data_IF_638983078228
#
_entry.id   IF_638983078228
#
_cell.length_a   1.000
_cell.length_b   1.000
_cell.length_c   1.000
_cell.angle_alpha   90.00
_cell.angle_beta   90.00
_cell.angle_gamma   90.00
#
_symmetry.space_group_name_H-M   'P 1'
#
loop_
_entity.id
_entity.type
_entity.pdbx_description
1 polymer ?
#
# COMPACT_ATOMS: atom_id res chain seq x y z
N UNK A 1 4.28 0.23 23.74
CA UNK A 1 3.77 0.75 22.17
C UNK A 1 3.67 1.87 22.61
N UNK A 2 3.49 3.50 21.76
CA UNK A 2 3.46 4.40 21.64
C UNK A 2 2.05 4.94 22.52
N UNK A 3 1.52 5.72 23.42
CA UNK A 3 0.13 5.98 23.63
C UNK A 3 -0.61 6.36 22.45
N UNK A 4 -0.51 6.46 21.59
CA UNK A 4 -1.16 7.44 20.14
C UNK A 4 -1.64 5.70 19.49
N UNK A 5 -2.29 5.59 18.64
CA UNK A 5 -2.40 4.45 17.40
C UNK A 5 -3.13 5.52 16.29
N UNK A 6 -2.37 4.90 15.38
CA UNK A 6 -2.91 5.38 13.63
C UNK A 6 -4.10 4.52 13.73
N UNK A 7 -5.28 5.46 13.08
CA UNK A 7 -6.86 4.40 12.40
C UNK A 7 -6.87 4.95 11.22
N UNK A 8 -6.63 4.11 10.62
CA UNK A 8 -7.06 4.55 9.04
C UNK A 8 -8.18 4.38 8.30
N UNK A 9 -8.79 4.74 7.07
CA UNK A 9 -10.24 5.24 6.90
C UNK A 9 -10.16 5.19 5.10
N UNK A 10 -10.61 4.22 4.79
CA UNK A 10 -10.51 4.25 3.04
C UNK A 10 -11.70 4.85 2.48
N UNK A 11 -11.53 5.35 1.24
CA UNK A 11 -12.42 5.74 0.57
C UNK A 11 -12.24 5.51 -0.90
N UNK A 12 -13.55 5.76 -2.12
CA UNK A 12 -13.57 5.79 -2.86
C UNK A 12 -13.33 7.26 -3.87
N UNK A 13 -13.29 7.78 -4.58
CA UNK A 13 -12.97 8.86 -5.12
C UNK A 13 -13.19 8.59 -6.28
N UNK A 14 -14.82 8.98 -6.92
CA UNK A 14 -14.91 9.02 -8.28
C UNK A 14 -14.53 9.93 -9.01
N UNK A 15 -13.16 9.81 -8.87
CA UNK A 15 -12.56 10.58 -10.31
C UNK A 15 -11.15 9.56 -10.30
N UNK A 16 -10.49 9.59 -11.68
CA UNK A 16 -9.38 9.04 -12.03
C UNK A 16 -8.02 9.83 -11.51
N UNK A 17 -6.86 9.03 -11.32
CA UNK A 17 -5.95 9.80 -10.17
C UNK A 17 -4.86 11.04 -10.81
N UNK A 18 -5.00 11.06 -12.31
CA UNK A 18 -4.62 11.99 -13.02
C UNK A 18 -4.81 13.30 -12.53
N UNK A 19 -6.22 13.36 -12.41
CA UNK A 19 -7.18 14.58 -12.22
C UNK A 19 -7.26 14.95 -10.87
N UNK A 20 -6.59 14.01 -10.02
CA UNK A 20 -6.97 13.84 -8.34
C UNK A 20 -5.03 14.68 -8.66
N UNK A 21 -4.20 14.53 -8.85
CA UNK A 21 -2.75 15.14 -9.33
C UNK A 21 -3.11 15.84 -9.78
N UNK A 22 -3.28 16.67 -10.72
CA UNK A 22 -3.80 17.93 -11.36
C UNK A 22 -4.61 18.49 -10.38
N UNK A 23 -5.32 18.59 -9.54
CA UNK A 23 -6.43 19.18 -8.24
C UNK A 23 -5.43 19.12 -7.48
N UNK A 24 -4.29 18.44 -6.81
CA UNK A 24 -3.31 18.29 -5.89
C UNK A 24 -4.37 18.11 -4.65
N UNK A 25 -5.85 17.24 -4.75
CA UNK A 25 -6.32 17.21 -3.11
C UNK A 25 -7.45 16.13 -3.68
N UNK A 26 -8.35 15.69 -2.92
CA UNK A 26 -9.41 14.52 -2.98
C UNK A 26 -10.50 15.63 -2.77
N UNK A 27 -11.44 15.58 -3.51
CA UNK A 27 -12.83 16.26 -3.02
C UNK A 27 -14.07 15.80 -2.20
N UNK A 28 -14.64 16.39 -1.17
CA UNK A 28 -14.96 15.14 -0.53
C UNK A 28 -16.52 14.93 -0.81
N UNK A 29 -17.12 15.26 -1.70
CA UNK A 29 -18.32 15.67 -2.69
C UNK A 29 -18.24 14.34 -3.68
N UNK A 30 -16.98 13.89 -3.64
CA UNK A 30 -16.92 12.72 -4.56
C UNK A 30 -16.57 11.22 -3.80
N UNK A 31 -16.54 11.48 -2.80
CA UNK A 31 -16.23 10.46 -1.51
C UNK A 31 -17.23 9.34 -1.66
N UNK A 32 -16.81 8.19 -1.66
CA UNK A 32 -17.76 6.98 -1.15
C UNK A 32 -16.84 6.42 0.06
N UNK A 33 -17.71 6.37 1.41
CA UNK A 33 -16.41 5.88 2.47
C UNK A 33 -16.53 3.80 2.54
N UNK A 34 -15.80 3.73 2.98
CA UNK A 34 -15.98 2.26 2.95
C UNK A 34 -16.39 1.97 4.75
N UNK A 35 -17.24 0.83 4.85
CA UNK A 35 -17.68 0.51 6.71
C UNK A 35 -16.81 0.76 7.23
N UNK A 36 -17.77 1.60 8.23
CA UNK A 36 -16.15 1.63 9.33
C UNK A 36 -16.29 0.23 10.38
N UNK A 37 -14.87 0.01 11.04
CA UNK A 37 -13.97 -0.75 12.01
C UNK A 37 -14.74 -0.71 13.24
N UNK A 38 -14.50 -1.45 13.57
CA UNK A 38 -14.65 -1.67 15.48
C UNK A 38 -13.74 -0.87 15.78
N UNK A 39 -13.31 -0.80 17.23
CA UNK A 39 -12.54 -0.34 17.77
C UNK A 39 -11.18 -1.06 18.10
N UNK A 40 -10.10 -0.31 17.65
CA UNK A 40 -8.70 -0.94 17.47
C UNK A 40 -8.63 -1.51 15.80
N UNK A 41 -9.60 -1.42 14.92
CA UNK A 41 -9.43 -2.06 14.02
C UNK A 41 -9.47 -0.87 13.04
N UNK A 42 -8.84 -0.95 11.79
CA UNK A 42 -8.66 -0.19 10.90
C UNK A 42 -9.03 -1.04 9.17
N UNK A 43 -9.22 -0.13 8.29
CA UNK A 43 -8.61 -0.90 6.78
C UNK A 43 -7.48 0.12 6.28
N UNK A 44 -6.83 -0.28 5.91
CA UNK A 44 -5.69 0.60 5.17
C UNK A 44 -5.25 -0.18 3.66
N UNK A 45 -4.61 0.90 2.92
CA UNK A 45 -3.37 0.28 1.95
C UNK A 45 -4.70 -0.15 0.59
N UNK A 46 -5.55 0.78 0.18
CA UNK A 46 -6.66 0.45 -0.17
C UNK A 46 -6.40 0.38 -1.95
N UNK A 47 -6.53 -0.76 -3.03
CA UNK A 47 -5.97 -1.39 -4.47
C UNK A 47 -7.12 -1.20 -4.72
N UNK A 48 -7.15 -2.04 -6.29
CA UNK A 48 -8.57 -2.05 -6.66
C UNK A 48 -8.67 -2.86 -8.12
N UNK A 49 -9.59 -3.55 -8.71
CA UNK A 49 -9.60 -3.89 -9.84
C UNK A 49 -10.89 -4.28 -10.08
N UNK A 50 -11.48 -3.42 -11.63
CA UNK A 50 -12.52 -3.45 -12.22
C UNK A 50 -12.89 -4.95 -13.09
N UNK A 51 -13.80 -5.52 -12.53
CA UNK A 51 -14.74 -7.15 -13.37
C UNK A 51 -15.86 -6.84 -13.36
N UNK A 52 -16.60 -7.31 -14.58
CA UNK A 52 -17.73 -7.47 -14.92
C UNK A 52 -18.68 -6.75 -14.39
N UNK A 53 -18.21 -5.38 -14.23
CA UNK A 53 -19.06 -3.74 -13.55
C UNK A 53 -19.65 -3.63 -12.09
N UNK A 54 -18.34 -4.82 -11.30
CA UNK A 54 -17.68 -4.69 -10.14
C UNK A 54 -16.74 -4.19 -10.21
N UNK A 55 -16.61 -2.90 -8.74
CA UNK A 55 -14.79 -2.69 -8.35
C UNK A 55 -14.78 -3.70 -6.88
N UNK A 56 -13.72 -4.12 -7.41
CA UNK A 56 -13.26 -5.28 -5.65
C UNK A 56 -12.19 -3.83 -5.18
N UNK A 57 -12.23 -4.14 -4.11
CA UNK A 57 -11.43 -2.96 -3.17
C UNK A 57 -10.93 -3.75 -2.44
N UNK A 58 -9.10 -4.35 -2.41
CA UNK A 58 -8.56 -5.00 -1.31
C UNK A 58 -8.24 -4.22 -0.41
N UNK A 59 -8.32 -4.39 0.54
CA UNK A 59 -7.49 -3.84 1.82
C UNK A 59 -7.06 -4.46 3.04
N UNK A 60 -5.75 -4.09 3.37
CA UNK A 60 -5.06 -4.31 4.80
C UNK A 60 -6.28 -4.20 5.65
N UNK A 61 -6.77 -5.35 6.40
CA UNK A 61 -7.20 -5.25 7.90
C UNK A 61 -6.56 -5.51 8.73
N UNK A 62 -6.63 -4.43 9.33
CA UNK A 62 -5.42 -4.76 11.06
C UNK A 62 -6.13 -4.68 12.65
N UNK A 63 -6.02 -5.25 13.24
CA UNK A 63 -6.32 -5.43 14.66
C UNK A 63 -4.92 -5.27 15.39
N UNK A 64 -5.42 -4.46 16.60
CA UNK A 64 -4.29 -3.70 17.23
C UNK A 64 -4.17 -4.76 18.34
N UNK A 65 -5.25 -5.57 19.03
CA UNK A 65 -5.43 -6.44 20.00
C UNK A 65 -4.40 -7.52 19.93
N UNK A 66 -4.76 -8.06 18.31
CA UNK A 66 -4.23 -9.26 17.70
C UNK A 66 -2.31 -8.36 17.25
N UNK A 67 -1.75 -7.47 16.64
CA UNK A 67 -1.36 -7.16 16.21
C UNK A 67 -1.13 -7.50 14.25
N UNK A 68 -1.72 -8.03 13.81
CA UNK A 68 -2.19 -8.86 12.87
C UNK A 68 -2.73 -8.51 11.70
N UNK A 69 -2.43 -8.33 10.82
CA UNK A 69 -2.75 -7.92 9.52
C UNK A 69 -2.96 -8.88 8.22
N UNK A 70 -4.22 -8.79 7.88
CA UNK A 70 -5.05 -9.69 6.57
C UNK A 70 -5.52 -8.72 5.39
N UNK A 71 -5.36 -9.55 4.48
CA UNK A 71 -6.00 -8.84 3.17
C UNK A 71 -7.30 -9.36 3.03
N UNK A 72 -8.39 -8.50 2.69
CA UNK A 72 -9.79 -8.50 2.70
C UNK A 72 -9.97 -7.96 0.96
N UNK A 73 -11.36 -8.41 0.83
CA UNK A 73 -11.67 -7.53 -0.19
C UNK A 73 -13.34 -7.04 -0.13
N UNK A 74 -13.43 -5.59 -0.19
CA UNK A 74 -14.99 -5.60 -0.60
C UNK A 74 -15.03 -4.85 -2.33
N UNK A 75 -16.73 -5.73 -2.36
CA UNK A 75 -17.16 -5.94 -3.56
C UNK A 75 -18.05 -4.59 -3.65
N UNK A 76 -18.39 -3.84 -5.10
CA UNK A 76 -19.14 -2.09 -5.24
C UNK A 76 -19.61 -2.91 -6.29
N UNK A 77 -20.98 -2.65 -6.57
CA UNK A 77 -21.03 -2.27 -8.04
C UNK A 77 -20.78 -1.20 -8.72
N UNK A 78 -20.92 -0.70 -10.23
CA UNK A 78 -21.00 0.23 -10.58
C UNK A 78 -21.24 1.82 -10.38
N UNK A 79 -21.83 1.65 -8.72
CA UNK A 79 -22.50 3.15 -8.44
C UNK A 79 -21.70 3.25 -6.92
N UNK A 80 -20.61 2.38 -6.74
CA UNK A 80 -20.11 2.47 -5.54
C UNK A 80 -20.97 2.06 -4.20
N UNK A 81 -21.80 0.83 -4.55
CA UNK A 81 -23.07 0.22 -3.48
C UNK A 81 -21.86 -0.66 -2.77
N UNK A 82 -21.92 -0.69 -1.75
CA UNK A 82 -21.49 -1.80 -0.73
C UNK A 82 -22.32 -3.56 -1.22
N UNK A 83 -21.55 -4.42 -1.66
CA UNK A 83 -22.10 -5.80 -1.98
C UNK A 83 -21.67 -6.12 -0.89
N UNK A 84 -20.68 -6.92 -0.67
CA UNK A 84 -20.25 -7.76 0.14
C UNK A 84 -18.23 -7.78 0.81
N UNK A 85 -18.28 -8.78 1.49
CA UNK A 85 -16.95 -8.47 2.02
C UNK A 85 -16.22 -9.48 2.48
N UNK A 86 -15.18 -10.45 1.98
CA UNK A 86 -14.74 -11.59 2.26
C UNK A 86 -13.43 -11.56 2.71
N UNK A 87 -12.56 -12.27 2.91
CA UNK A 87 -11.28 -12.62 3.02
C UNK A 87 -10.50 -13.02 1.87
N UNK A 88 -9.99 -12.33 1.36
CA UNK A 88 -8.67 -12.57 0.39
C UNK A 88 -7.55 -13.37 0.52
N UNK A 89 -6.48 -12.95 0.93
CA UNK A 89 -5.72 -13.96 1.51
C UNK A 89 -5.50 -13.69 3.28
N UNK A 90 -5.13 -14.53 4.04
CA UNK A 90 -4.42 -14.36 5.18
C UNK A 90 -3.16 -15.81 5.89
N UNK A 91 -2.24 -15.33 5.97
CA UNK A 91 -0.93 -15.64 6.18
C UNK A 91 -1.00 -15.54 8.01
N UNK A 92 0.20 -16.63 8.36
CA UNK A 92 0.68 -16.80 9.91
C UNK A 92 1.63 -15.54 9.94
N UNK A 93 1.87 -14.59 9.08
CA UNK A 93 2.60 -13.48 9.53
C UNK A 93 1.68 -12.23 8.80
N UNK A 94 1.98 -10.86 9.00
CA UNK A 94 1.60 -9.61 8.36
C UNK A 94 1.17 -9.26 7.01
N UNK A 95 0.09 -8.91 6.76
CA UNK A 95 -0.41 -8.78 5.45
C UNK A 95 -0.43 -6.98 5.37
N UNK A 96 -0.20 -6.45 4.50
CA UNK A 96 -0.66 -4.96 3.81
C UNK A 96 -0.34 -4.71 2.42
N UNK A 97 -0.48 -3.59 2.00
CA UNK A 97 -0.18 -3.14 0.80
C UNK A 97 -0.10 -4.30 -0.45
N UNK A 98 -1.49 -4.68 -0.40
CA UNK A 98 -2.12 -5.76 -1.67
C UNK A 98 -2.16 -5.28 -2.81
N UNK A 99 -1.44 -4.58 -3.90
CA UNK A 99 -1.11 -4.55 -4.66
C UNK A 99 -1.83 -5.73 -5.80
N UNK A 100 -2.66 -4.99 -6.91
CA UNK A 100 -3.38 -6.23 -7.37
C UNK A 100 -3.93 -5.12 -9.04
N UNK A 101 -3.18 -6.36 -9.56
CA UNK A 101 -3.07 -6.27 -11.19
C UNK A 101 -3.13 -7.15 -12.35
N UNK A 102 -3.57 -6.85 -13.55
CA UNK A 102 -3.72 -7.48 -15.00
C UNK A 102 -2.57 -7.67 -15.49
N UNK A 103 -2.05 -8.45 -15.37
CA UNK A 103 -0.49 -8.75 -16.08
C UNK A 103 -0.34 -10.02 -16.89
N UNK A 104 0.43 -10.90 -17.84
CA UNK A 104 0.31 -11.81 -18.52
C UNK A 104 -0.83 -12.79 -18.74
N UNK A 105 -1.74 -12.43 -18.89
CA UNK A 105 -3.26 -13.29 -18.90
C UNK A 105 -3.23 -13.70 -17.59
N UNK A 106 -3.82 -12.97 -16.64
CA UNK A 106 -3.53 -13.50 -14.95
C UNK A 106 -4.08 -12.30 -14.28
N UNK A 107 -4.30 -12.42 -13.12
CA UNK A 107 -4.79 -11.32 -12.25
C UNK A 107 -3.23 -11.73 -10.72
N UNK A 108 -3.01 -10.77 -10.58
CA UNK A 108 -1.85 -11.68 -9.65
C UNK A 108 -2.16 -10.00 -8.88
N UNK A 109 -1.73 -10.66 -7.02
CA UNK A 109 -1.47 -9.55 -6.11
C UNK A 109 0.24 -9.91 -5.43
N UNK A 110 0.34 -8.52 -5.05
CA UNK A 110 1.47 -8.40 -4.89
C UNK A 110 1.93 -7.56 -3.38
N UNK A 111 1.45 -8.58 -2.74
CA UNK A 111 1.20 -7.42 -0.84
C UNK A 111 2.30 -7.52 -0.28
N UNK A 112 2.83 -6.48 0.90
CA UNK A 112 4.28 -6.31 1.14
C UNK A 112 3.62 -7.45 2.74
N UNK A 113 4.57 -7.83 2.71
CA UNK A 113 4.92 -9.29 3.41
C UNK A 113 6.47 -9.05 4.35
N UNK A 114 6.52 -7.94 5.10
CA UNK A 114 8.27 -8.18 5.52
C UNK A 114 8.33 -8.89 6.63
N UNK A 115 7.90 -9.50 7.31
CA UNK A 115 7.44 -10.68 8.73
C UNK A 115 7.71 -11.88 7.94
N UNK A 116 7.57 -11.94 6.27
CA UNK A 116 7.81 -13.55 5.80
C UNK A 116 9.43 -13.30 5.33
N UNK A 117 9.75 -12.53 5.66
CA UNK A 117 11.70 -12.81 5.06
C UNK A 117 11.85 -12.61 3.45
N UNK A 118 10.41 -12.69 2.55
CA UNK A 118 10.70 -12.57 1.09
C UNK A 118 9.21 -11.55 0.64
N UNK A 119 9.80 -11.02 -0.57
CA UNK A 119 8.51 -10.40 -1.36
C UNK A 119 7.69 -12.23 -2.13
N UNK A 120 6.36 -12.03 -1.83
CA UNK A 120 5.75 -12.88 -2.98
C UNK A 120 5.03 -12.59 -3.76
N UNK A 121 4.76 -12.55 -4.76
CA UNK A 121 3.58 -12.39 -6.20
C UNK A 121 2.78 -14.15 -5.85
N UNK A 122 1.46 -13.83 -5.97
CA UNK A 122 0.47 -14.38 -5.52
C UNK A 122 -0.16 -14.25 -6.98
N UNK A 123 -0.71 -15.06 -7.40
CA UNK A 123 -1.44 -15.49 -9.01
C UNK A 123 -2.92 -16.08 -8.26
N UNK A 124 -4.04 -14.87 -8.88
CA UNK A 124 -5.31 -15.81 -8.86
C UNK A 124 -5.70 -17.37 -9.30
N UNK A 125 -6.07 -18.00 -8.49
CA UNK A 125 -6.53 -19.21 -8.99
C UNK A 125 -8.19 -19.59 -8.96
N UNK A 126 -8.64 -18.52 -8.00
CA UNK A 126 -9.93 -18.17 -8.69
C UNK A 126 -10.28 -16.90 -7.82
N UNK A 127 -10.62 -15.69 -8.32
CA UNK A 127 -10.72 -14.46 -8.59
C UNK A 127 -11.97 -14.46 -7.60
N UNK A 128 -12.16 -13.57 -6.67
CA UNK A 128 -11.42 -12.24 -6.11
C UNK A 128 -10.21 -12.90 -4.57
N UNK A 129 -10.89 -14.29 -4.44
CA UNK A 129 -10.44 -14.83 -2.66
C UNK A 129 -9.57 -16.42 -2.90
N UNK A 130 -9.41 -16.53 -3.95
CA UNK A 130 -8.27 -17.94 -3.50
C UNK A 130 -6.98 -17.52 -4.56
N UNK A 131 -6.03 -17.62 -3.74
CA UNK A 131 -4.43 -17.20 -4.30
C UNK A 131 -3.92 -18.11 -4.05
N UNK A 132 -2.55 -18.78 -5.11
CA UNK A 132 -1.05 -19.10 -4.65
C UNK A 132 0.06 -18.20 -5.19
N UNK A 133 0.89 -18.55 -3.90
CA UNK A 133 2.17 -17.73 -4.02
C UNK A 133 3.00 -18.68 -5.35
N UNK A 134 3.05 -18.33 -6.37
CA UNK A 134 3.66 -17.90 -7.43
C UNK A 134 4.63 -18.13 -7.64
N UNK A 135 5.40 -17.01 -7.34
CA UNK A 135 6.77 -16.58 -7.65
C UNK A 135 7.78 -15.60 -6.32
N UNK A 136 8.39 -16.02 -6.22
CA UNK A 136 9.43 -15.22 -5.33
C UNK A 136 10.61 -14.21 -6.17
N UNK A 137 10.34 -12.86 -6.09
CA UNK A 137 11.36 -12.43 -6.96
C UNK A 137 12.63 -12.21 -6.27
N UNK A 138 13.68 -12.88 -6.82
CA UNK A 138 14.99 -12.80 -6.46
C UNK A 138 15.96 -11.11 -6.09
N UNK A 139 15.88 -10.48 -5.21
CA UNK A 139 16.22 -9.15 -5.05
C UNK A 139 17.54 -9.01 -4.70
N UNK A 140 18.44 -10.77 -4.58
CA UNK A 140 19.62 -10.61 -3.63
C UNK A 140 19.58 -10.12 -2.31
N UNK A 141 19.96 -8.81 -1.30
CA UNK A 141 20.06 -8.98 -0.28
C UNK A 141 18.59 -8.36 0.20
N UNK A 142 17.88 -7.66 -0.84
CA UNK A 142 16.75 -6.50 -0.38
C UNK A 142 15.39 -7.38 -0.20
N UNK A 143 15.19 -7.11 0.69
CA UNK A 143 13.86 -7.36 1.33
C UNK A 143 12.55 -6.50 1.04
N UNK A 144 12.09 -6.22 -0.10
CA UNK A 144 11.06 -5.44 -0.60
C UNK A 144 9.60 -4.84 0.28
N UNK A 145 10.27 -3.87 0.70
CA UNK A 145 8.60 -3.28 1.00
C UNK A 145 7.45 -2.24 0.12
N UNK A 146 6.20 -2.76 0.08
CA UNK A 146 5.72 -1.54 -0.56
C UNK A 146 5.85 -2.09 -2.25
N UNK A 147 6.51 -3.02 -2.07
CA UNK A 147 6.87 -3.37 -3.37
C UNK A 147 5.79 -3.22 -4.85
N UNK A 148 5.73 -2.48 -5.53
CA UNK A 148 4.50 -1.57 -6.87
C UNK A 148 5.87 -1.93 -8.08
N UNK A 149 4.62 -3.39 -8.69
CA UNK A 149 5.20 -3.58 -10.34
C UNK A 149 4.36 -2.45 -11.62
N UNK A 150 5.84 -2.21 -12.05
CA UNK A 150 5.00 -1.42 -13.47
C UNK A 150 5.96 -1.89 -14.40
N UNK A 151 4.81 -2.17 -16.06
CA UNK A 151 5.16 -2.27 -17.33
C UNK A 151 5.35 -1.03 -17.95
N UNK A 152 6.61 -0.92 -18.50
CA UNK A 152 7.01 0.48 -18.90
C UNK A 152 7.90 0.26 -20.20
N UNK A 153 7.69 0.66 -20.97
CA UNK A 153 8.86 0.54 -22.25
C UNK A 153 9.56 -0.88 -22.51
N UNK A 154 8.41 -1.66 -22.42
CA UNK A 154 9.06 -3.32 -22.37
C UNK A 154 9.71 -3.63 -21.43
N UNK A 155 9.85 -3.00 -20.39
CA UNK A 155 10.09 -3.94 -19.12
C UNK A 155 9.23 -3.73 -17.69
N UNK A 156 9.19 -4.38 -17.02
CA UNK A 156 8.56 -4.71 -15.79
C UNK A 156 9.91 -3.77 -14.96
N UNK A 157 9.08 -2.90 -14.41
CA UNK A 157 10.20 -2.50 -13.18
C UNK A 157 9.35 -2.59 -11.41
N UNK A 158 10.29 -2.56 -10.70
CA UNK A 158 9.57 -2.53 -9.16
C UNK A 158 10.44 -1.78 -8.59
N UNK A 159 9.32 -0.79 -7.95
CA UNK A 159 9.41 0.31 -6.87
C UNK A 159 9.64 -0.51 -6.23
N UNK A 160 10.52 -0.28 -5.32
CA UNK A 160 10.14 -0.56 -3.41
C UNK A 160 11.07 0.13 -1.81
N UNK A 161 11.11 0.03 -1.16
CA UNK A 161 12.00 0.70 0.04
C UNK A 161 12.40 -1.04 0.83
N UNK A 162 14.00 -0.57 0.47
CA UNK A 162 14.77 -2.26 1.05
C UNK A 162 14.74 -1.96 2.42
N UNK A 163 13.71 -2.85 3.08
CA UNK A 163 13.87 -3.13 4.57
C UNK A 163 15.33 -3.36 5.37
N UNK A 164 15.24 -2.44 6.41
CA UNK A 164 16.79 -2.62 6.80
C UNK A 164 16.19 -2.82 8.76
N UNK A 165 17.29 -3.21 8.87
CA UNK A 165 17.66 -3.24 10.57
C UNK A 165 18.86 -2.91 10.83
N UNK A 166 18.84 -2.07 11.97
CA UNK A 166 17.84 -0.93 12.64
C UNK A 166 17.44 -0.23 11.27
N UNK A 167 16.36 0.56 10.85
CA UNK A 167 15.80 1.44 10.11
C UNK A 167 16.88 2.24 10.02
N UNK A 168 16.74 2.97 8.57
CA UNK A 168 17.56 4.39 8.58
C UNK A 168 16.70 5.38 8.61
N UNK A 169 17.73 6.01 9.26
CA UNK A 169 17.21 8.00 9.31
C UNK A 169 16.61 8.40 7.92
N UNK A 170 17.24 8.30 7.15
CA UNK A 170 16.41 8.34 5.09
C UNK A 170 15.89 7.71 4.85
N UNK A 171 14.55 7.18 3.96
CA UNK A 171 14.17 6.97 3.69
C UNK A 171 14.74 6.89 2.24
N UNK A 172 14.98 5.30 1.30
CA UNK A 172 15.32 4.85 0.09
C UNK A 172 14.32 4.76 -1.00
N UNK A 173 14.90 4.64 -1.91
CA UNK A 173 14.15 4.20 -3.21
C UNK A 173 14.61 3.12 -3.91
N UNK A 174 14.58 1.97 -4.19
CA UNK A 174 15.40 1.49 -4.66
C UNK A 174 14.42 0.68 -5.79
N UNK A 175 15.21 0.43 -7.50
CA UNK A 175 14.35 0.24 -8.47
C UNK A 175 15.05 -1.37 -8.04
N UNK A 176 14.04 -2.52 -9.28
CA UNK A 176 14.46 -3.76 -10.04
C UNK A 176 13.64 -3.56 -11.46
N UNK A 177 14.32 -4.16 -12.47
CA UNK A 177 13.40 -4.38 -13.40
C UNK A 177 13.56 -5.68 -14.16
N UNK A 178 12.85 -6.28 -14.77
CA UNK A 178 12.88 -7.60 -15.68
C UNK A 178 12.26 -7.63 -16.83
N UNK A 179 12.23 -9.07 -17.69
CA UNK A 179 11.64 -8.67 -19.35
C UNK A 179 10.17 -9.27 -18.46
N UNK A 180 9.84 -9.99 -17.49
CA UNK A 180 8.45 -10.50 -17.37
C UNK A 180 8.35 -10.81 -15.53
N UNK A 181 7.23 -10.78 -15.23
CA UNK A 181 6.92 -10.82 -14.05
C UNK A 181 7.32 -11.67 -13.15
N UNK A 182 7.86 -12.93 -13.52
CA UNK A 182 8.82 -13.97 -13.05
C UNK A 182 9.95 -14.06 -12.75
N UNK A 183 10.34 -13.13 -13.39
CA UNK A 183 12.03 -12.33 -13.64
C UNK A 183 13.05 -12.83 -15.13
N UNK A 184 13.80 -12.54 -15.15
CA UNK A 184 15.40 -12.79 -13.76
C UNK A 184 14.86 -11.19 -13.58
N UNK A 185 14.95 -10.97 -12.29
CA UNK A 185 14.78 -9.52 -11.63
C UNK A 185 16.73 -8.87 -11.40
N UNK A 186 16.42 -7.92 -12.15
CA UNK A 186 18.06 -7.13 -12.21
C UNK A 186 17.87 -5.74 -11.46
N UNK A 187 18.71 -5.70 -10.22
CA UNK A 187 18.75 -4.76 -9.30
C UNK A 187 19.36 -3.19 -10.04
N UNK A 188 18.52 -2.08 -10.28
CA UNK A 188 19.24 -1.14 -10.56
C UNK A 188 20.64 -1.07 -10.18
N UNK A 189 21.07 -0.71 -11.09
CA UNK A 189 23.02 -0.35 -10.93
C UNK A 189 23.08 1.13 -9.66
N UNK A 190 22.43 1.73 -9.67
CA UNK A 190 22.36 3.12 -9.22
C UNK A 190 21.63 3.39 -8.16
N UNK A 191 21.35 1.80 -7.19
CA UNK A 191 20.27 1.78 -5.99
C UNK A 191 21.11 2.39 -5.20
N UNK A 192 20.41 3.37 -3.81
CA UNK A 192 19.61 3.90 -3.95
C UNK A 192 19.70 5.54 -5.16
N UNK A 193 18.29 4.77 -5.68
CA UNK A 193 18.21 6.03 -7.16
C UNK A 193 17.78 7.35 -6.00
N UNK A 194 16.67 7.37 -4.84
CA UNK A 194 16.51 8.51 -4.23
C UNK A 194 16.88 8.35 -2.95
N UNK A 195 16.87 9.21 -2.46
CA UNK A 195 17.12 9.26 -0.54
C UNK A 195 16.57 10.48 -0.13
N UNK A 196 15.43 10.27 0.21
CA UNK A 196 14.62 11.58 1.26
C UNK A 196 13.51 10.67 1.75
N UNK A 197 12.90 11.13 3.10
CA UNK A 197 12.08 10.63 3.76
C UNK A 197 10.58 11.05 3.65
N UNK A 198 10.83 12.21 2.21
CA UNK A 198 9.46 12.68 1.89
C UNK A 198 8.92 11.92 0.77
N UNK A 199 9.35 11.00 0.22
CA UNK A 199 9.32 11.00 -1.44
C UNK A 199 9.76 8.90 -1.75
N UNK A 200 9.57 8.66 -1.49
CA UNK A 200 11.03 6.91 -1.36
C UNK A 200 10.31 6.07 -1.05
N UNK A 201 9.10 5.86 -0.25
CA UNK A 201 8.06 5.13 0.02
C UNK A 201 6.93 4.64 -0.50
N UNK A 202 6.82 3.66 -1.61
CA UNK A 202 5.80 3.54 -2.30
C UNK A 202 4.08 3.57 -2.10
N UNK A 203 3.44 4.03 -2.50
CA UNK A 203 2.15 5.18 -1.67
C UNK A 203 1.18 4.47 -2.32
N UNK A 204 0.86 3.77 -3.60
CA UNK A 204 -0.03 4.01 -4.49
C UNK A 204 0.37 3.01 -5.78
N UNK A 205 -0.74 3.36 -6.80
CA UNK A 205 -0.57 2.95 -8.72
C UNK A 205 0.56 4.00 -9.07
N UNK A 206 1.38 3.55 -9.68
CA UNK A 206 2.03 3.97 -11.14
C UNK A 206 1.11 4.20 -11.96
N UNK A 207 1.12 5.53 -12.97
CA UNK A 207 0.65 6.20 -14.15
C UNK A 207 1.20 6.70 -14.89
N UNK A 208 1.44 6.83 -16.02
CA UNK A 208 1.77 7.41 -17.32
C UNK A 208 0.85 8.67 -17.57
N UNK A 209 1.17 9.89 -16.83
CA UNK A 209 0.59 11.08 -17.16
C UNK A 209 1.37 11.97 -17.91
N UNK A 210 0.80 12.09 -19.26
CA UNK A 210 1.33 13.30 -20.28
C UNK A 210 2.88 12.93 -20.77
N UNK A 211 2.55 11.54 -21.12
CA UNK A 211 4.23 10.63 -21.68
C UNK A 211 4.92 10.46 -20.53
N UNK A 212 5.34 11.18 -18.86
CA UNK A 212 5.93 10.65 -17.57
C UNK A 212 5.23 9.80 -16.52
N UNK A 213 6.27 9.10 -16.27
CA UNK A 213 5.84 8.25 -15.53
C UNK A 213 5.69 8.73 -13.91
N UNK A 214 4.46 8.64 -13.14
CA UNK A 214 4.30 9.05 -11.91
C UNK A 214 4.06 8.06 -11.09
N UNK A 215 4.91 8.33 -9.93
CA UNK A 215 4.65 7.22 -8.63
C UNK A 215 4.07 8.11 -7.51
N UNK A 216 3.07 7.39 -7.03
CA UNK A 216 2.27 8.04 -5.49
C UNK A 216 3.24 7.50 -4.65
N UNK A 217 3.94 8.46 -3.44
CA UNK A 217 4.88 7.99 -2.63
C UNK A 217 4.43 8.57 -1.59
N UNK A 218 4.85 8.28 -0.15
CA UNK A 218 4.51 8.59 1.37
C UNK A 218 5.51 9.89 1.23
N UNK A 219 4.67 10.83 2.44
CA UNK A 219 5.57 11.88 2.44
C UNK A 219 5.89 11.46 4.32
N UNK A 220 7.21 10.85 4.70
CA UNK A 220 6.81 10.12 6.15
C UNK A 220 7.80 11.14 7.18
N UNK A 221 8.13 12.40 6.38
CA UNK A 221 8.90 13.38 7.17
C UNK A 221 8.46 13.57 8.30
N UNK A 222 7.36 13.36 9.33
CA UNK A 222 6.74 14.11 10.21
C UNK A 222 6.38 12.85 10.79
N UNK A 223 5.73 12.09 10.33
CA UNK A 223 4.64 10.93 10.87
C UNK A 223 4.85 9.74 9.64
N UNK A 224 4.51 8.40 10.42
CA UNK A 224 4.49 7.41 8.90
C UNK A 224 2.72 7.55 8.97
N UNK A 225 2.89 7.50 7.16
CA UNK A 225 1.69 7.90 6.27
C UNK A 225 1.52 9.39 6.15
N UNK A 226 2.30 10.65 6.39
CA UNK A 226 1.70 11.46 6.99
C UNK A 226 1.04 12.65 5.93
N UNK A 227 1.79 12.16 4.59
CA UNK A 227 1.00 13.19 3.55
C UNK A 227 1.77 11.98 2.22
N UNK A 228 0.47 11.84 0.81
CA UNK A 228 1.01 11.18 -0.66
C UNK A 228 1.74 12.69 -1.04
N UNK A 229 2.87 12.88 -2.22
CA UNK A 229 3.21 13.21 -3.38
C UNK A 229 3.35 12.19 -4.07
N UNK A 230 3.21 12.88 -5.52
CA UNK A 230 3.27 12.15 -7.35
C UNK A 230 4.93 12.78 -7.14
N UNK A 231 5.82 11.36 -7.32
CA UNK A 231 7.19 11.28 -7.99
C UNK A 231 7.16 11.36 -9.06
N UNK A 232 7.90 12.32 -9.63
CA UNK A 232 8.27 12.01 -11.46
C UNK A 232 9.32 11.08 -11.84
N UNK A 233 9.20 10.75 -12.95
CA UNK A 233 10.51 9.87 -13.38
C UNK A 233 10.90 10.88 -14.52
N UNK A 234 11.62 12.04 -14.94
CA UNK A 234 11.89 12.83 -15.55
C UNK A 234 13.17 11.47 -16.71
N UNK A 235 13.60 10.80 -16.27
CA UNK A 235 14.68 9.60 -16.65
C UNK A 235 14.10 8.05 -15.77
N UNK A 236 13.76 6.74 -16.84
CA UNK A 236 13.51 5.57 -16.37
C UNK A 236 14.48 4.77 -17.18
N UNK A 237 15.30 4.44 -16.94
CA UNK A 237 16.16 3.68 -17.74
C UNK A 237 16.86 2.37 -17.02
N UNK A 238 17.08 1.50 -17.53
CA UNK A 238 17.97 0.35 -16.79
C UNK A 238 19.61 0.48 -16.23
N UNK A 239 20.13 1.71 -17.06
CA UNK A 239 21.52 2.62 -16.82
C UNK A 239 21.28 3.88 -15.72
N UNK A 240 19.99 4.81 -15.95
CA UNK A 240 19.96 6.03 -14.94
C UNK A 240 18.36 6.37 -15.07
N UNK A 241 18.17 6.84 -13.51
CA UNK A 241 17.08 7.07 -12.74
C UNK A 241 17.34 8.82 -12.45
N UNK A 242 16.53 9.42 -13.11
CA UNK A 242 16.38 11.12 -12.64
C UNK A 242 15.01 11.62 -11.60
N UNK A 243 14.47 11.60 -10.52
CA UNK A 243 13.04 11.84 -10.25
C UNK A 243 13.19 13.34 -9.81
N UNK A 244 12.31 13.93 -9.68
CA UNK A 244 11.37 14.92 -8.93
C UNK A 244 10.59 14.89 -8.07
N UNK A 245 10.36 15.28 -6.96
CA UNK A 245 8.78 15.53 -5.82
C UNK A 245 8.20 16.42 -5.79
N UNK A 246 6.74 16.48 -6.51
CA UNK A 246 5.87 17.36 -6.75
C UNK A 246 5.20 17.60 -5.12
N UNK A 247 4.14 18.35 -5.11
CA UNK A 247 3.51 18.81 -4.09
C UNK A 247 2.74 17.75 -3.46
N UNK A 248 2.71 18.29 -2.11
CA UNK A 248 1.68 17.07 -1.19
C UNK A 248 0.22 16.95 -1.86
N UNK A 249 -0.46 15.64 -2.10
CA UNK A 249 -1.91 15.93 -2.12
C UNK A 249 -2.56 16.21 -0.99
N UNK A 250 -3.12 17.21 -0.95
CA UNK A 250 -4.07 17.98 0.31
C UNK A 250 -4.79 16.96 0.83
N UNK A 251 -5.44 16.96 1.97
CA UNK A 251 -6.49 16.13 3.12
C UNK A 251 -7.52 17.06 3.05
N UNK A 252 -8.27 17.40 2.29
CA UNK A 252 -9.66 18.26 2.94
C UNK A 252 -10.08 17.95 4.48
N UNK A 253 -10.08 19.06 5.20
CA UNK A 253 -10.53 18.78 6.47
C UNK A 253 -12.13 18.18 6.72
N UNK A 254 -12.87 18.56 5.30
CA UNK A 254 -14.06 18.00 5.76
C UNK A 254 -14.14 16.18 6.06
N UNK A 255 -13.07 15.50 5.97
CA UNK A 255 -12.68 14.13 6.09
C UNK A 255 -12.34 14.40 8.23
N UNK A 256 -12.79 15.37 8.51
CA UNK A 256 -12.50 15.34 9.99
C UNK A 256 -13.11 13.45 10.40
N UNK A 257 -12.98 12.75 11.36
CA UNK A 257 -11.29 13.29 12.37
C UNK A 257 -10.47 12.69 11.65
N UNK A 258 -10.64 12.73 10.38
CA UNK A 258 -9.17 11.70 9.58
C UNK A 258 -8.17 12.67 8.64
N UNK A 259 -7.89 13.54 9.28
CA UNK A 259 -7.03 14.65 8.48
C UNK A 259 -5.86 14.87 8.90
N UNK A 260 -5.29 13.83 9.76
CA UNK A 260 -3.95 13.69 10.36
C UNK A 260 -3.21 12.66 9.04
N UNK A 261 -2.82 12.37 7.66
CA UNK A 261 -2.54 11.89 7.28
C UNK A 261 -2.63 10.68 6.00
N UNK A 262 -2.17 10.85 4.71
CA UNK A 262 -2.42 9.84 3.91
C UNK A 262 -1.91 8.74 3.34
N UNK A 263 -1.47 7.69 3.09
CA UNK A 263 -0.47 7.12 2.70
C UNK A 263 -0.69 6.17 1.52
N UNK A 264 -1.82 5.95 0.82
CA UNK A 264 -2.19 5.00 -0.41
C UNK A 264 -3.12 5.92 -1.26
N UNK A 265 -2.50 5.99 -2.64
CA UNK A 265 -3.64 7.06 -3.41
C UNK A 265 -3.09 6.06 -4.91
N UNK A 266 -4.22 5.12 -4.85
CA UNK A 266 -4.21 3.70 -5.95
C UNK A 266 -5.46 4.26 -6.52
N UNK A 267 -4.90 4.36 -8.43
CA UNK A 267 -5.83 4.51 -9.53
C UNK A 267 -6.29 2.72 -9.86
N UNK A 268 -7.75 3.30 -9.98
CA UNK A 268 -8.62 1.87 -10.31
C UNK A 268 -9.41 2.12 -11.23
N UNK A 269 -8.87 2.33 -12.88
CA UNK A 269 -9.29 3.00 -13.88
C UNK A 269 -10.52 4.32 -13.61
N UNK A 270 -11.74 4.71 -13.94
CA UNK A 270 -11.80 6.22 -13.54
C UNK A 270 -12.26 6.27 -12.15
N UNK A 271 -11.84 5.48 -11.12
CA UNK A 271 -11.75 5.96 -9.85
C UNK A 271 -10.51 5.92 -9.47
N UNK A 272 -10.27 6.59 -8.10
CA UNK A 272 -8.96 6.55 -7.11
C UNK A 272 -9.36 6.12 -5.87
N UNK A 273 -8.94 5.08 -5.45
CA UNK A 273 -8.76 4.69 -3.77
C UNK A 273 -7.98 5.55 -3.03
N UNK A 274 -8.22 5.82 -1.99
CA UNK A 274 -7.14 6.33 -0.89
C UNK A 274 -7.31 5.63 0.62
N UNK A 275 -6.55 5.78 1.02
CA UNK A 275 -7.13 6.31 2.53
C UNK A 275 -6.56 7.62 3.21
N UNK A 276 -7.40 7.81 4.87
CA UNK A 276 -6.53 9.14 5.63
C UNK A 276 -6.44 8.41 7.24
N UNK A 277 -6.07 9.07 7.91
CA UNK A 277 -5.92 8.57 9.49
C UNK A 277 -6.08 9.92 10.36
N UNK A 278 -6.63 9.28 11.56
CA UNK A 278 -6.37 9.90 12.51
C UNK A 278 -5.88 9.47 13.67
N UNK A 279 -5.59 10.08 14.37
CA UNK A 279 -4.41 9.45 15.83
C UNK A 279 -5.56 9.22 17.22
N UNK A 280 -5.73 8.31 17.84
CA UNK A 280 -6.10 8.14 18.97
C UNK A 280 -5.24 7.65 20.16
N UNK A 281 -5.62 8.52 20.89
CA UNK A 281 -4.72 8.45 22.37
C UNK A 281 -5.93 7.58 23.39
N UNK A 282 -5.04 5.99 23.64
CA UNK A 282 -5.80 5.42 24.25
C UNK A 282 -5.36 4.81 25.84
N UNK A 283 -5.84 5.32 26.80
CA UNK A 283 -4.80 4.46 27.85
C UNK A 283 -5.40 2.91 27.80
N UNK A 284 -6.38 2.37 27.41
CA UNK A 284 -7.23 0.84 27.12
C UNK A 284 -5.83 0.35 26.21
N UNK A 285 -5.57 1.19 25.31
CA UNK A 285 -4.15 0.57 24.49
C UNK A 285 -3.06 0.15 25.53
N UNK A 286 -2.92 0.64 26.61
CA UNK A 286 -2.14 0.21 27.85
C UNK A 286 -2.70 -1.17 28.39
N UNK A 287 -3.87 -1.14 28.77
CA UNK A 287 -4.74 -2.45 29.20
C UNK A 287 -4.22 -3.28 28.49
N UNK A 288 -4.82 -3.04 26.90
CA UNK A 288 -4.27 -4.49 26.30
C UNK A 288 -3.12 -4.80 25.76
N UNK A 289 -2.28 -3.94 26.29
CA UNK A 289 -0.88 -4.42 26.16
C UNK A 289 -0.40 -5.26 27.54
N UNK A 290 -0.85 -4.42 28.94
CA UNK A 290 -0.82 -5.23 30.37
C UNK A 290 -1.28 -6.65 29.80
N UNK A 291 -2.34 -6.95 29.18
CA UNK A 291 -3.10 -8.34 29.30
C UNK A 291 -2.50 -9.35 28.65
N UNK A 292 -1.93 -8.37 27.80
CA UNK A 292 -1.07 -9.59 26.44
C UNK A 292 0.62 -9.62 27.43
N UNK A 293 1.22 -9.25 27.62
CA UNK A 293 2.12 -9.35 28.51
C UNK A 293 2.42 -10.28 29.17
N UNK A 294 1.09 -10.59 30.47
CA UNK A 294 0.63 -11.33 31.01
C UNK A 294 -0.04 -12.59 30.58
N UNK A 295 -0.34 -12.60 29.89
CA UNK A 295 -0.59 -14.02 28.43
C UNK A 295 0.59 -14.24 28.42
N UNK A 296 1.50 -13.69 27.94
CA UNK A 296 2.84 -14.26 27.46
C UNK A 296 3.61 -15.53 28.14
N UNK A 297 3.62 -14.49 29.50
CA UNK A 297 4.26 -15.27 30.66
C UNK A 297 3.69 -15.77 31.29
N UNK A 298 2.28 -16.17 31.55
CA UNK A 298 1.92 -17.37 31.23
C UNK A 298 1.82 -18.56 30.94
N UNK A 299 2.00 -18.35 29.30
CA UNK A 299 2.40 -19.37 28.40
C UNK A 299 3.68 -19.68 28.89
N UNK A 300 4.66 -19.21 29.08
CA UNK A 300 5.97 -19.49 28.94
C UNK A 300 6.46 -20.56 30.36
N UNK A 301 5.62 -20.02 31.60
CA UNK A 301 5.34 -21.01 32.70
C UNK A 301 4.94 -22.21 32.95
N UNK A 302 4.11 -22.81 31.34
CA UNK A 302 3.81 -24.29 31.40
C UNK A 302 4.50 -25.00 29.99
N UNK A 303 5.69 -24.20 30.11
CA UNK A 303 6.76 -25.54 29.22
C UNK A 303 7.78 -25.34 30.20
#
# INVERSE_FOLDING_TARGET
MGLRKDIWRVGIADKPLDAIIEEGHVKAETVTWLPGMKSFQFLADPFGFWKNDVLYVFVETYDYRTRHGIIEVLLYDKFFKFLERRIALSEPWHLSYPYVFEAEGEIWMLPEAYHSGKLTLYRAVSFPDVWEAAYVPDLGPDIAVDATPFFHEGLWWLFYTPACKPPKPVGELHLAFAPGLSGPWTRHPNNPVRLDSASTRPGGTPQLINGQVMLPVQDCSWTYGGAVRPLWFEVLTPDRVVTHAGAKIGISNEFTPYTEGMHTLAAVGPVTLFDVKRTELSAHGLSIELIRETRKILRKKCL
#
